data_IF_675201407910
#
_entry.id   IF_675201407910
#
_cell.length_a   1.000
_cell.length_b   1.000
_cell.length_c   1.000
_cell.angle_alpha   90.00
_cell.angle_beta   90.00
_cell.angle_gamma   90.00
#
_symmetry.space_group_name_H-M   'P 1'
#
loop_
_entity.id
_entity.type
_entity.pdbx_description
1 polymer ?
#
# COMPACT_ATOMS: atom_id res chain seq x y z
N UNK A 1 -5.38 -20.15 57.63
CA UNK A 1 -5.29 -20.60 56.41
C UNK A 1 -4.11 -19.87 55.97
N UNK A 2 -2.96 -19.72 55.28
CA UNK A 2 -2.24 -19.48 54.31
C UNK A 2 -2.73 -19.77 53.02
N UNK A 3 -3.12 -19.29 52.04
CA UNK A 3 -2.98 -19.49 50.65
C UNK A 3 -2.10 -19.97 50.03
N UNK A 4 -1.27 -21.18 49.79
CA UNK A 4 -0.07 -20.97 49.45
C UNK A 4 -0.27 -20.72 47.93
N UNK A 5 -0.20 -19.91 47.35
CA UNK A 5 -0.04 -19.36 45.26
C UNK A 5 0.48 -20.94 45.40
N UNK A 6 -0.66 -22.06 44.99
CA UNK A 6 0.38 -23.08 44.02
C UNK A 6 1.06 -22.34 42.74
N UNK A 7 2.61 -22.16 42.78
CA UNK A 7 3.77 -22.45 41.71
C UNK A 7 3.15 -23.68 40.39
N UNK A 8 2.69 -24.09 41.40
CA UNK A 8 2.91 -25.54 40.07
C UNK A 8 2.13 -24.73 38.77
N UNK A 9 1.01 -24.50 38.74
CA UNK A 9 0.59 -23.52 37.80
C UNK A 9 1.70 -22.98 37.34
N UNK A 10 2.46 -21.84 37.42
CA UNK A 10 3.53 -21.29 36.57
C UNK A 10 4.42 -22.27 36.19
N UNK A 11 4.93 -23.10 37.23
CA UNK A 11 6.44 -24.28 36.99
C UNK A 11 5.99 -25.05 35.94
N UNK A 12 5.09 -25.73 36.14
CA UNK A 12 4.39 -27.26 35.21
C UNK A 12 3.70 -27.03 34.32
N UNK A 13 3.73 -25.85 33.97
CA UNK A 13 2.93 -25.29 32.54
C UNK A 13 3.73 -24.23 32.04
N UNK A 14 4.78 -24.19 32.12
CA UNK A 14 5.55 -22.90 31.35
C UNK A 14 5.71 -22.73 30.03
N UNK A 15 5.95 -23.74 29.46
CA UNK A 15 5.69 -23.68 27.87
C UNK A 15 4.16 -23.60 27.41
N UNK A 16 3.24 -23.97 28.07
CA UNK A 16 2.19 -23.57 27.87
C UNK A 16 1.31 -22.48 28.23
N UNK A 17 1.91 -21.86 28.70
CA UNK A 17 2.36 -20.52 29.51
C UNK A 17 2.90 -19.36 28.56
N UNK A 18 3.89 -19.85 27.69
CA UNK A 18 4.63 -19.02 26.71
C UNK A 18 3.96 -18.94 25.49
N UNK A 19 3.12 -20.23 25.02
CA UNK A 19 2.22 -20.44 23.93
C UNK A 19 1.01 -19.30 23.55
N UNK A 20 0.40 -19.03 24.75
CA UNK A 20 0.04 -18.26 24.97
C UNK A 20 -0.20 -16.59 24.88
N UNK A 21 0.96 -16.51 25.74
CA UNK A 21 1.85 -14.94 25.69
C UNK A 21 2.15 -14.66 24.62
N UNK A 22 2.67 -15.73 23.53
CA UNK A 22 3.30 -15.50 22.08
C UNK A 22 1.60 -14.71 21.24
N UNK A 23 0.83 -15.81 21.58
CA UNK A 23 -0.49 -15.67 20.71
C UNK A 23 -0.86 -14.20 21.70
N UNK A 24 -1.14 -13.21 22.83
CA UNK A 24 -1.51 -12.48 23.19
C UNK A 24 -0.69 -11.69 22.46
N UNK A 25 0.75 -11.64 22.48
CA UNK A 25 1.29 -10.26 21.50
C UNK A 25 1.65 -10.19 20.54
N UNK A 26 1.07 -11.68 19.80
CA UNK A 26 0.66 -11.13 18.51
C UNK A 26 -0.75 -10.23 18.05
N UNK A 27 -1.89 -10.87 19.12
CA UNK A 27 -2.71 -9.86 18.60
C UNK A 27 -2.85 -8.34 18.87
N UNK A 28 -1.71 -8.34 19.67
CA UNK A 28 -1.10 -6.66 19.25
C UNK A 28 -0.02 -6.01 18.45
N UNK A 29 0.02 -7.03 17.69
CA UNK A 29 1.13 -6.92 16.45
C UNK A 29 0.36 -6.73 15.29
N UNK A 30 0.59 -4.84 14.75
CA UNK A 30 0.25 -4.19 13.68
C UNK A 30 0.85 -4.79 12.13
N UNK A 31 1.42 -5.49 12.07
CA UNK A 31 2.25 -5.96 10.76
C UNK A 31 2.01 -7.19 10.59
N UNK A 32 1.32 -7.75 9.41
CA UNK A 32 0.85 -9.28 8.97
C UNK A 32 2.19 -10.10 8.91
N UNK A 33 3.60 -9.86 8.73
CA UNK A 33 4.52 -10.17 8.42
C UNK A 33 4.99 -10.86 10.30
N UNK A 34 5.22 -9.90 11.29
CA UNK A 34 5.47 -10.32 12.53
C UNK A 34 4.12 -10.81 13.31
N UNK A 35 3.66 -10.81 12.97
CA UNK A 35 2.44 -11.09 13.37
C UNK A 35 2.22 -13.17 13.04
N UNK A 36 1.92 -13.38 12.20
CA UNK A 36 2.06 -14.67 11.52
C UNK A 36 3.54 -15.33 11.71
N UNK A 37 4.89 -14.40 12.08
CA UNK A 37 5.68 -14.96 12.60
C UNK A 37 5.29 -15.43 14.17
N UNK A 38 4.78 -14.56 15.10
CA UNK A 38 4.79 -14.74 16.81
C UNK A 38 3.34 -16.32 16.52
N UNK A 39 2.44 -15.98 15.97
CA UNK A 39 1.69 -16.99 15.55
C UNK A 39 2.34 -18.38 15.22
N UNK A 40 2.96 -18.74 14.69
CA UNK A 40 3.95 -20.00 14.34
C UNK A 40 4.61 -20.04 15.80
N UNK A 41 5.30 -19.40 15.77
CA UNK A 41 6.37 -19.71 16.90
C UNK A 41 5.15 -19.72 18.56
N UNK A 42 4.45 -19.36 18.95
CA UNK A 42 3.42 -20.12 19.79
C UNK A 42 2.83 -21.18 19.40
N UNK A 43 2.60 -21.61 18.02
CA UNK A 43 1.76 -22.72 18.06
C UNK A 43 3.13 -23.91 17.60
N UNK A 44 4.52 -23.89 17.31
CA UNK A 44 5.21 -24.23 17.91
C UNK A 44 6.06 -24.85 19.34
N UNK A 45 5.34 -23.93 19.79
CA UNK A 45 5.79 -24.09 21.20
C UNK A 45 4.06 -24.60 21.94
N UNK A 46 3.37 -24.21 21.71
CA UNK A 46 2.42 -25.27 22.21
C UNK A 46 2.37 -26.61 21.42
N UNK A 47 2.64 -26.86 20.18
CA UNK A 47 2.58 -28.53 20.01
C UNK A 47 3.54 -29.38 20.59
N UNK A 48 4.95 -28.30 20.98
CA UNK A 48 5.55 -28.93 22.06
C UNK A 48 5.27 -29.66 23.38
N UNK A 49 4.54 -28.73 23.99
CA UNK A 49 3.66 -28.71 24.92
C UNK A 49 2.96 -29.93 24.92
N UNK A 50 2.41 -30.32 24.58
CA UNK A 50 0.75 -30.78 23.86
C UNK A 50 1.30 -32.84 23.42
N UNK A 51 2.52 -32.52 23.49
CA UNK A 51 2.78 -33.56 22.81
C UNK A 51 3.89 -34.18 23.57
N UNK A 52 4.98 -33.24 24.67
CA UNK A 52 5.84 -34.00 25.22
C UNK A 52 5.39 -33.98 26.66
N UNK A 53 4.55 -33.27 27.16
CA UNK A 53 3.73 -32.87 28.30
C UNK A 53 2.95 -33.57 28.48
N UNK A 54 2.01 -33.37 27.77
CA UNK A 54 0.14 -33.72 27.97
C UNK A 54 0.03 -34.94 27.39
N UNK A 55 0.35 -35.15 25.87
CA UNK A 55 0.40 -36.46 25.23
C UNK A 55 -1.32 -36.19 24.72
N UNK A 56 -1.23 -34.84 24.50
CA UNK A 56 -2.74 -34.70 23.29
C UNK A 56 -2.49 -34.29 22.15
N UNK A 57 -3.16 -35.39 21.36
CA UNK A 57 -2.94 -35.67 19.95
C UNK A 57 -3.65 -34.39 19.27
N UNK A 58 -5.01 -34.22 20.49
CA UNK A 58 -6.22 -33.30 19.79
C UNK A 58 -5.42 -31.77 19.30
N UNK A 59 -4.51 -31.39 20.65
CA UNK A 59 -3.86 -30.27 20.36
C UNK A 59 -3.14 -30.23 19.65
N UNK A 60 -1.91 -31.29 19.49
CA UNK A 60 -1.37 -31.34 18.43
C UNK A 60 -1.69 -30.50 17.08
N UNK A 61 -2.90 -31.70 16.69
CA UNK A 61 -3.81 -31.52 15.66
C UNK A 61 -3.96 -29.98 15.40
N UNK A 62 -5.22 -29.62 16.16
CA UNK A 62 -4.72 -27.97 16.03
C UNK A 62 -3.93 -27.01 15.52
N UNK A 63 -2.87 -27.28 16.55
CA UNK A 63 -1.83 -26.84 16.59
C UNK A 63 -1.09 -26.41 15.16
N UNK A 64 -0.74 -27.79 14.89
CA UNK A 64 -0.49 -28.03 13.62
C UNK A 64 -0.73 -27.64 12.55
N UNK A 65 -2.66 -27.46 11.89
CA UNK A 65 -3.51 -26.79 11.44
C UNK A 65 -3.23 -25.36 11.38
N UNK A 66 -2.93 -24.79 12.25
CA UNK A 66 -2.41 -23.29 12.37
C UNK A 66 -1.53 -22.72 12.32
N UNK A 67 -0.44 -23.77 12.80
CA UNK A 67 0.56 -24.02 11.38
C UNK A 67 0.92 -23.77 10.18
N UNK A 68 -0.03 -24.98 9.35
CA UNK A 68 -0.22 -24.93 8.48
C UNK A 68 -0.56 -23.99 7.55
N UNK A 69 -1.64 -23.32 8.20
CA UNK A 69 -2.19 -22.15 7.29
C UNK A 69 -1.37 -20.45 7.46
N UNK A 70 -0.84 -20.66 8.45
CA UNK A 70 -0.20 -19.49 8.63
C UNK A 70 1.38 -19.36 7.61
N UNK A 71 1.70 -20.58 7.65
CA UNK A 71 2.86 -20.78 6.69
C UNK A 71 2.10 -20.96 5.38
N UNK A 72 1.09 -21.09 4.55
CA UNK A 72 0.56 -21.12 3.52
C UNK A 72 0.45 -19.36 3.11
N UNK A 73 0.00 -18.49 4.46
CA UNK A 73 -0.29 -17.10 3.92
C UNK A 73 0.62 -16.11 3.86
N UNK A 74 2.27 -16.60 4.94
CA UNK A 74 3.22 -16.33 4.72
C UNK A 74 4.16 -16.59 3.28
N UNK A 75 3.91 -18.01 2.62
CA UNK A 75 4.25 -18.09 1.14
C UNK A 75 3.20 -17.49 0.35
N UNK A 76 2.24 -17.20 0.21
CA UNK A 76 1.49 -16.01 -0.37
C UNK A 76 1.68 -14.61 -0.58
N UNK A 77 2.08 -14.16 0.42
CA UNK A 77 2.68 -13.27 0.51
C UNK A 77 3.82 -12.91 0.27
N UNK A 78 5.04 -13.89 0.48
CA UNK A 78 6.40 -13.70 -0.06
C UNK A 78 6.22 -14.13 -1.48
N UNK A 79 5.53 -14.85 -2.24
CA UNK A 79 5.38 -15.24 -3.58
C UNK A 79 4.67 -14.25 -4.26
N UNK A 80 3.54 -13.28 -3.74
CA UNK A 80 3.39 -12.43 -4.37
C UNK A 80 4.31 -11.07 -4.63
N UNK A 81 5.38 -10.64 -3.34
CA UNK A 81 6.15 -9.85 -3.60
C UNK A 81 7.22 -10.08 -4.19
N UNK A 82 7.95 -11.24 -4.51
CA UNK A 82 8.66 -12.09 -4.91
C UNK A 82 8.45 -11.67 -7.09
N UNK A 83 7.08 -12.14 -7.32
CA UNK A 83 6.60 -11.96 -8.62
C UNK A 83 6.59 -10.69 -8.78
N UNK A 84 6.77 -9.39 -8.42
CA UNK A 84 6.17 -8.11 -8.94
C UNK A 84 7.75 -7.67 -9.84
N UNK A 85 7.58 -8.12 -11.04
CA UNK A 85 8.66 -7.52 -12.23
C UNK A 85 7.80 -6.24 -12.78
N UNK A 86 8.81 -5.31 -12.70
CA UNK A 86 8.82 -3.68 -12.87
C UNK A 86 9.50 -3.50 -13.83
N UNK A 87 9.24 -2.99 -15.66
CA UNK A 87 10.07 -2.47 -16.23
C UNK A 87 11.00 -1.11 -15.87
N UNK A 88 12.13 -0.68 -16.58
CA UNK A 88 12.93 0.62 -15.63
C UNK A 88 11.75 1.89 -15.59
N UNK A 89 10.93 1.84 -16.16
CA UNK A 89 9.45 3.18 -16.34
C UNK A 89 9.00 3.39 -15.00
N UNK A 90 8.52 1.45 -14.69
CA UNK A 90 7.83 1.32 -13.61
C UNK A 90 8.68 1.58 -12.25
N UNK A 91 9.83 0.85 -12.26
CA UNK A 91 10.62 1.20 -11.12
C UNK A 91 11.33 2.30 -10.98
N UNK A 92 10.99 3.37 -11.91
CA UNK A 92 11.25 4.95 -11.38
C UNK A 92 10.34 5.34 -10.58
N UNK A 93 9.01 5.30 -11.21
CA UNK A 93 7.57 5.84 -11.21
C UNK A 93 7.81 4.99 -9.50
N UNK A 94 7.56 3.97 -9.11
CA UNK A 94 7.04 2.97 -7.94
C UNK A 94 8.43 3.53 -6.71
N UNK A 95 9.74 4.13 -7.37
CA UNK A 95 10.18 4.27 -6.01
C UNK A 95 10.32 5.97 -5.93
N UNK A 96 9.76 6.60 -6.85
CA UNK A 96 9.91 7.99 -6.09
C UNK A 96 8.19 7.91 -5.81
N UNK A 97 7.32 7.40 -5.85
CA UNK A 97 5.90 7.44 -5.96
C UNK A 97 5.30 6.57 -4.80
N UNK A 98 5.98 5.40 -5.34
CA UNK A 98 4.83 4.21 -4.42
C UNK A 98 5.59 3.45 -3.45
N UNK A 99 7.23 4.61 -2.58
CA UNK A 99 7.98 3.62 -1.96
C UNK A 99 7.76 3.28 -0.76
N UNK A 100 6.01 3.59 -0.05
CA UNK A 100 5.13 3.17 1.11
C UNK A 100 5.08 1.63 0.98
N UNK A 101 4.71 0.82 -0.29
CA UNK A 101 4.22 -0.11 -0.60
C UNK A 101 4.96 -1.51 -0.96
N UNK A 102 4.64 -2.57 -0.43
CA UNK A 102 5.50 -3.50 -1.13
C UNK A 102 5.35 -3.49 -2.38
N UNK A 103 6.40 -4.32 -2.85
CA UNK A 103 6.89 -4.85 -4.20
C UNK A 103 5.34 -5.57 -5.28
N UNK A 104 5.01 -6.06 -4.00
CA UNK A 104 3.32 -7.08 -4.26
C UNK A 104 2.41 -5.94 -4.36
N UNK A 105 2.03 -5.18 -3.54
CA UNK A 105 0.97 -3.65 -3.59
C UNK A 105 0.76 -3.02 -4.90
N UNK A 106 2.43 -2.62 -5.00
CA UNK A 106 2.87 -1.19 -5.98
C UNK A 106 2.86 -2.10 -7.33
N UNK A 107 2.78 -3.59 -7.21
CA UNK A 107 2.33 -4.14 -9.53
C UNK A 107 0.80 -4.21 -9.07
N UNK A 108 0.67 -5.05 -7.80
CA UNK A 108 -1.32 -4.49 -8.08
C UNK A 108 -1.97 -3.51 -8.63
N UNK A 109 -1.49 -2.34 -7.95
CA UNK A 109 -1.76 -0.87 -8.33
C UNK A 109 -1.44 -0.61 -9.72
N UNK A 110 -0.41 -0.36 -10.41
CA UNK A 110 0.14 -0.43 -11.41
C UNK A 110 -0.60 -0.77 -12.40
N UNK A 111 -0.88 -2.53 -11.98
CA UNK A 111 -1.85 -3.20 -12.54
C UNK A 111 -3.71 -2.63 -13.33
N UNK A 112 -3.93 -1.94 -12.20
CA UNK A 112 -4.86 -1.23 -12.73
C UNK A 112 -5.05 0.02 -13.29
N UNK A 113 -4.16 0.61 -13.73
CA UNK A 113 -4.01 1.47 -14.88
C UNK A 113 -3.14 1.21 -16.38
N UNK A 114 -2.73 1.97 -16.81
CA UNK A 114 -2.14 1.54 -18.02
C UNK A 114 -1.38 2.59 -18.42
N UNK A 115 0.22 2.43 -19.85
CA UNK A 115 0.91 3.44 -19.45
C UNK A 115 0.45 3.60 -21.51
N UNK A 116 0.05 5.25 -21.52
CA UNK A 116 0.11 5.79 -23.03
C UNK A 116 1.20 6.49 -23.33
N UNK A 117 1.34 6.27 -24.64
CA UNK A 117 2.03 7.75 -25.18
C UNK A 117 0.75 8.54 -25.70
N UNK A 118 0.41 9.97 -25.50
CA UNK A 118 -0.17 11.07 -25.71
C UNK A 118 0.44 12.11 -26.55
N UNK A 119 -0.71 12.51 -27.79
CA UNK A 119 0.34 13.85 -28.74
C UNK A 119 -0.02 14.73 -27.88
N UNK A 120 0.91 15.79 -28.51
CA UNK A 120 0.62 17.42 -28.05
C UNK A 120 -0.49 17.79 -28.43
N UNK A 121 -1.06 18.86 -27.64
CA UNK A 121 -2.56 19.15 -27.70
C UNK A 121 -3.32 18.58 -27.32
N UNK A 122 -3.18 17.38 -26.41
CA UNK A 122 -4.41 16.43 -25.98
C UNK A 122 -5.04 16.81 -24.69
N UNK A 123 -5.79 17.47 -23.99
CA UNK A 123 -6.30 17.88 -23.16
C UNK A 123 -6.36 16.85 -21.77
N UNK A 124 -5.69 17.04 -20.85
CA UNK A 124 -6.28 16.05 -19.62
C UNK A 124 -7.18 16.03 -18.56
N UNK A 125 -7.47 16.87 -18.09
CA UNK A 125 -8.48 17.54 -17.42
C UNK A 125 -8.89 18.88 -17.92
N UNK A 126 -10.16 19.09 -17.37
CA UNK A 126 -10.68 20.76 -18.29
C UNK A 126 -11.24 21.45 -17.00
N UNK A 127 -11.06 22.72 -16.62
CA UNK A 127 -11.14 23.07 -15.46
C UNK A 127 -13.20 23.66 -15.15
N UNK A 128 -13.50 22.75 -13.82
CA UNK A 128 -14.73 22.54 -13.57
C UNK A 128 -15.45 21.29 -14.11
N UNK A 129 -14.72 20.66 -14.65
CA UNK A 129 -15.26 19.27 -15.32
C UNK A 129 -14.58 17.94 -14.23
N UNK A 130 -15.40 16.74 -13.98
CA UNK A 130 -14.63 16.14 -13.30
C UNK A 130 -14.12 14.76 -14.24
N UNK A 131 -12.60 14.70 -13.87
CA UNK A 131 -11.54 13.87 -14.50
C UNK A 131 -12.04 12.65 -14.66
N UNK A 132 -11.66 12.13 -15.64
CA UNK A 132 -11.98 10.13 -16.18
C UNK A 132 -10.94 9.88 -15.00
N UNK A 133 -9.97 10.31 -15.83
CA UNK A 133 -8.69 9.50 -15.11
C UNK A 133 -7.90 10.67 -14.36
N UNK A 134 -7.07 9.84 -13.52
CA UNK A 134 -5.91 10.22 -13.23
C UNK A 134 -4.44 9.70 -14.00
N UNK A 135 -3.98 11.03 -14.10
CA UNK A 135 -2.67 10.43 -14.79
C UNK A 135 -0.86 11.12 -14.65
N UNK A 136 -0.26 10.19 -14.49
CA UNK A 136 0.64 10.43 -13.92
C UNK A 136 1.79 10.85 -15.41
N UNK A 137 2.44 12.07 -15.43
CA UNK A 137 3.66 12.18 -16.15
C UNK A 137 5.15 11.74 -16.29
N UNK A 138 5.12 11.07 -17.30
CA UNK A 138 6.34 10.31 -17.56
C UNK A 138 7.94 11.07 -17.63
N UNK A 139 7.04 11.50 -19.09
CA UNK A 139 8.18 12.62 -19.66
C UNK A 139 7.49 13.27 -20.27
N UNK A 140 7.38 14.48 -21.38
CA UNK A 140 6.70 15.63 -21.71
C UNK A 140 6.45 16.47 -21.07
N UNK A 141 5.99 17.63 -21.65
CA UNK A 141 5.30 19.00 -20.22
C UNK A 141 3.96 19.10 -21.00
N UNK A 142 3.32 19.91 -19.63
CA UNK A 142 1.82 19.84 -20.10
C UNK A 142 1.81 21.14 -19.38
N UNK A 143 0.70 22.35 -20.33
CA UNK A 143 0.27 23.22 -19.72
C UNK A 143 -0.62 23.24 -18.80
N UNK A 144 -0.39 23.69 -17.73
CA UNK A 144 -1.53 24.30 -16.63
C UNK A 144 -2.37 25.37 -16.78
N UNK A 145 -3.70 25.58 -17.04
CA UNK A 145 -4.15 26.67 -17.22
C UNK A 145 -5.70 26.91 -16.08
N UNK A 146 -5.65 28.56 -15.41
CA UNK A 146 -6.77 28.40 -14.49
C UNK A 146 -7.34 29.50 -15.08
N UNK A 147 -8.55 29.93 -15.13
CA UNK A 147 -9.06 31.34 -15.78
C UNK A 147 -9.50 31.32 -16.98
N UNK A 148 -8.68 30.58 -18.10
CA UNK A 148 -8.15 30.45 -19.15
C UNK A 148 -6.92 30.95 -19.45
N UNK A 149 -6.02 31.35 -18.39
CA UNK A 149 -4.77 31.68 -18.20
C UNK A 149 -3.68 30.76 -18.09
N UNK A 150 -2.65 30.95 -19.02
CA UNK A 150 -1.15 29.97 -18.62
C UNK A 150 -0.89 30.30 -16.91
N UNK A 151 -1.32 29.44 -16.03
CA UNK A 151 -0.36 29.61 -14.84
C UNK A 151 1.28 29.33 -14.91
N UNK A 152 1.24 27.58 -15.17
CA UNK A 152 2.64 27.01 -15.31
C UNK A 152 2.89 26.17 -16.68
N UNK A 153 3.47 25.77 -17.10
CA UNK A 153 4.53 24.17 -17.46
C UNK A 153 5.04 23.40 -16.34
N UNK A 154 4.40 22.23 -16.59
CA UNK A 154 5.12 20.96 -16.11
C UNK A 154 5.82 20.31 -16.83
N UNK A 155 6.98 19.83 -16.61
CA UNK A 155 7.91 18.68 -17.12
C UNK A 155 7.08 17.39 -16.02
N UNK A 156 7.77 16.25 -16.61
CA UNK A 156 7.45 14.86 -16.19
C UNK A 156 8.07 14.75 -14.55
N UNK A 157 7.21 14.03 -14.31
CA UNK A 157 7.64 13.64 -12.41
C UNK A 157 6.02 13.84 -12.08
N UNK A 158 4.93 14.48 -12.31
CA UNK A 158 3.81 15.26 -11.88
C UNK A 158 2.37 14.26 -11.82
N UNK A 159 1.35 14.16 -10.93
CA UNK A 159 0.44 13.84 -11.54
C UNK A 159 -0.22 14.96 -12.08
N UNK A 160 -1.32 14.81 -12.56
CA UNK A 160 -2.78 15.31 -13.20
C UNK A 160 -4.00 14.85 -12.74
N UNK A 161 -4.56 15.70 -12.39
CA UNK A 161 -5.84 15.53 -12.18
C UNK A 161 -6.49 14.94 -10.18
N UNK A 162 -4.85 15.02 -9.66
CA UNK A 162 -4.96 14.41 -8.36
C UNK A 162 -6.12 15.23 -7.58
N UNK A 163 -6.05 16.53 -7.60
CA UNK A 163 -6.59 17.85 -6.67
C UNK A 163 -8.35 17.51 -6.88
N UNK A 164 -9.06 16.84 -7.99
CA UNK A 164 -9.83 16.08 -8.06
C UNK A 164 -10.45 14.76 -7.38
N UNK A 165 -9.63 14.18 -6.61
CA UNK A 165 -9.63 13.09 -5.94
C UNK A 165 -9.29 13.65 -4.46
N UNK A 166 -8.64 15.14 -4.51
CA UNK A 166 -8.89 15.07 -2.75
C UNK A 166 -10.00 16.01 -2.45
N UNK A 167 -10.54 16.95 -3.43
CA UNK A 167 -11.65 17.56 -3.14
C UNK A 167 -12.46 16.63 -3.79
N UNK A 168 -14.09 17.86 -3.38
CA UNK A 168 -15.47 17.33 -3.68
C UNK A 168 -15.56 18.15 -5.47
N UNK A 169 -15.21 19.10 -5.27
CA UNK A 169 -15.20 19.69 -7.16
C UNK A 169 -13.95 18.92 -8.25
N UNK A 170 -14.52 19.56 -9.40
CA UNK A 170 -14.23 18.66 -10.49
C UNK A 170 -12.49 19.56 -10.76
N UNK A 171 -11.65 19.51 -11.77
CA UNK A 171 -10.47 19.42 -12.01
C UNK A 171 -10.33 21.14 -11.41
N UNK A 172 -9.66 22.07 -10.89
CA UNK A 172 -9.21 23.49 -10.39
C UNK A 172 -8.40 23.82 -11.76
N UNK A 173 -8.09 22.87 -12.98
CA UNK A 173 -7.24 23.49 -14.20
C UNK A 173 -7.22 22.78 -15.40
N UNK A 174 -7.15 23.67 -16.53
CA UNK A 174 -7.39 22.74 -17.99
C UNK A 174 -5.68 22.37 -17.93
N UNK A 175 -5.62 21.15 -18.08
CA UNK A 175 -4.53 20.81 -18.73
C UNK A 175 -4.01 20.06 -20.20
N UNK A 176 -3.44 21.10 -20.90
CA UNK A 176 -2.97 20.57 -21.96
C UNK A 176 -1.26 20.29 -22.53
N UNK A 177 -1.01 19.06 -23.12
CA UNK A 177 0.35 18.67 -23.33
C UNK A 177 0.85 19.42 -24.22
N UNK A 178 2.08 20.06 -24.45
CA UNK A 178 2.46 20.64 -25.09
C UNK A 178 3.50 20.29 -25.96
N UNK A 179 4.18 18.54 -25.30
CA UNK A 179 4.73 17.69 -26.28
C UNK A 179 3.93 16.49 -26.62
N UNK A 180 4.40 15.57 -27.40
CA UNK A 180 4.04 14.12 -27.05
C UNK A 180 4.58 13.60 -25.75
N UNK A 181 3.55 13.25 -24.59
CA UNK A 181 3.82 12.55 -23.52
C UNK A 181 3.97 11.38 -23.00
N UNK A 182 4.99 10.80 -22.33
CA UNK A 182 4.86 9.21 -21.99
C UNK A 182 3.92 9.36 -20.52
N UNK A 183 2.46 8.76 -20.59
CA UNK A 183 1.62 9.41 -19.09
C UNK A 183 1.50 7.17 -18.44
N UNK A 184 1.33 7.56 -17.63
CA UNK A 184 0.68 6.10 -17.55
C UNK A 184 -0.59 6.86 -16.30
N UNK A 185 -2.27 6.17 -16.54
CA UNK A 185 -3.29 6.62 -16.58
C UNK A 185 -4.17 5.48 -15.39
N UNK A 186 -5.03 5.88 -14.74
CA UNK A 186 -5.87 5.11 -14.32
C UNK A 186 -7.47 5.79 -13.92
N UNK A 187 -7.99 5.08 -14.43
CA UNK A 187 -10.12 5.38 -14.10
C UNK A 187 -9.80 6.35 -12.58
N UNK A 188 -10.55 7.23 -12.23
CA UNK A 188 -11.00 7.97 -11.06
C UNK A 188 -11.57 7.01 -10.36
N UNK A 189 -12.54 6.04 -10.73
CA UNK A 189 -13.14 5.40 -10.16
C UNK A 189 -12.38 4.23 -9.53
N UNK A 190 -11.16 3.45 -10.41
CA UNK A 190 -10.43 2.42 -10.07
C UNK A 190 -9.82 3.32 -8.88
N UNK A 191 -9.41 4.48 -8.83
CA UNK A 191 -8.82 5.17 -7.39
C UNK A 191 -9.68 5.52 -6.37
N UNK A 192 -10.81 5.81 -6.29
CA UNK A 192 -11.90 5.85 -5.51
C UNK A 192 -12.34 4.35 -4.57
N UNK A 193 -12.50 3.61 -5.91
CA UNK A 193 -12.61 2.19 -4.85
C UNK A 193 -11.02 1.84 -3.91
N UNK A 194 -10.53 2.22 -3.85
CA UNK A 194 -9.12 2.28 -3.17
C UNK A 194 -9.57 2.44 -1.84
N UNK A 195 -10.84 3.62 -1.51
CA UNK A 195 -10.82 3.84 -0.25
C UNK A 195 -11.77 2.93 0.48
N UNK A 196 -12.82 2.05 -0.31
CA UNK A 196 -13.31 1.19 0.61
C UNK A 196 -12.14 -0.16 0.40
N UNK A 197 -11.64 -0.76 -0.66
CA UNK A 197 -10.73 -2.06 -0.52
C UNK A 197 -9.30 -2.00 -0.05
N UNK A 198 -8.45 -0.91 0.16
CA UNK A 198 -7.33 -0.98 0.32
C UNK A 198 -6.79 0.25 0.75
N UNK A 199 -6.89 0.29 2.22
CA UNK A 199 -6.51 1.95 3.09
C UNK A 199 -5.08 1.93 3.41
N UNK A 200 -4.66 0.90 2.98
CA UNK A 200 -2.88 1.17 3.06
C UNK A 200 -2.48 1.93 2.03
N UNK A 201 -2.81 1.30 1.02
CA UNK A 201 -2.44 1.27 -0.72
C UNK A 201 -2.77 3.26 -0.85
N UNK A 202 -4.37 3.44 -0.79
CA UNK A 202 -4.63 4.94 -0.76
C UNK A 202 -3.66 5.78 0.20
N UNK A 203 -3.47 5.54 1.36
CA UNK A 203 -2.67 6.34 2.43
C UNK A 203 -1.12 6.55 1.72
N UNK A 204 -0.96 5.73 1.16
CA UNK A 204 0.15 6.27 0.30
C UNK A 204 0.47 6.98 -0.95
N UNK A 205 -0.92 6.88 -1.65
CA UNK A 205 -0.67 7.86 -2.82
C UNK A 205 -1.57 9.28 -2.51
N UNK A 206 -2.32 9.19 -1.32
CA UNK A 206 -2.79 10.68 -0.60
C UNK A 206 -1.06 11.19 -0.07
N UNK A 207 -0.30 10.46 0.31
CA UNK A 207 0.68 11.10 0.35
C UNK A 207 1.68 11.31 -0.67
N UNK A 208 1.27 11.04 -1.15
CA UNK A 208 2.64 10.97 -3.09
C UNK A 208 1.60 12.16 -3.56
N UNK A 209 -0.05 12.14 -3.54
CA UNK A 209 -0.36 13.66 -3.96
C UNK A 209 -0.04 14.88 -3.42
N UNK A 210 -0.05 14.47 -2.13
CA UNK A 210 0.68 15.95 -1.14
C UNK A 210 2.05 16.17 -1.66
N UNK A 211 3.05 15.27 -1.80
CA UNK A 211 4.38 15.41 -2.05
C UNK A 211 4.25 16.37 -3.59
N UNK A 212 3.94 15.66 -4.19
CA UNK A 212 3.45 16.36 -5.36
C UNK A 212 3.00 17.60 -6.02
N UNK A 213 2.16 17.79 -5.21
CA UNK A 213 0.92 19.45 -5.12
C UNK A 213 2.12 20.42 -4.03
N UNK A 214 2.69 19.91 -3.56
CA UNK A 214 3.50 20.40 -2.61
C UNK A 214 4.86 21.04 -3.58
N UNK A 215 5.54 20.31 -4.77
CA UNK A 215 6.20 20.71 -5.13
C UNK A 215 6.10 21.58 -6.53
N UNK A 216 4.90 21.73 -6.93
CA UNK A 216 4.59 22.21 -7.81
C UNK A 216 3.92 23.91 -7.63
N UNK A 217 3.97 23.93 -5.54
CA UNK A 217 3.17 25.26 -5.12
C UNK A 217 4.85 25.95 -4.61
N UNK A 218 5.82 25.11 -4.60
CA UNK A 218 7.46 25.55 -4.17
C UNK A 218 7.61 26.12 -5.47
N UNK A 219 7.70 26.03 -6.51
CA UNK A 219 7.90 26.43 -7.60
C UNK A 219 7.10 27.77 -7.98
N UNK A 220 6.39 28.34 -7.22
CA UNK A 220 5.44 29.03 -7.26
C UNK A 220 5.88 30.88 -7.11
N UNK A 221 6.74 30.73 -5.36
CA UNK A 221 6.76 31.58 -5.08
C UNK A 221 8.89 31.82 -4.97
N UNK A 222 9.11 30.86 -5.95
CA UNK A 222 10.64 30.94 -6.08
C UNK A 222 10.67 31.71 -7.56
N UNK A 223 9.58 32.24 -8.37
CA UNK A 223 9.53 33.53 -9.43
C UNK A 223 8.60 34.37 -9.07
N UNK A 224 8.41 34.81 -7.94
CA UNK A 224 7.74 36.02 -7.48
C UNK A 224 9.09 37.06 -6.74
#
# INVERSE_FOLDING_TARGET
>A
MILSLDTSFITDGWAGHLSYLLLVLSMLMRSMLWLRLMVVASALAGIAFDYFWLGNPVGVFWQSLLVAVNLAELAILWRNDRRAVFSVEEDAYRTQLLAGLTPGQARRFLDRGRWEELPEGKILTTEGQTPEFLSYLSSGEVAIHIDGRLVRVVEGGHFIGEMSLVGEDGAVATTILQTPCRVWRIERDKVLRLRETNHATLAVLEAAFARDMRSKLIFENARS
#
